data_IF_147300898183
#
_entry.id   IF_147300898183
#
_cell.length_a   1.000
_cell.length_b   1.000
_cell.length_c   1.000
_cell.angle_alpha   90.00
_cell.angle_beta   90.00
_cell.angle_gamma   90.00
#
_symmetry.space_group_name_H-M   'P 1'
#
loop_
_entity.id
_entity.type
_entity.pdbx_description
1 polymer ?
#
# COMPACT_ATOMS: atom_id res chain seq x y z
N UNK A 1 27.54 6.66 14.97
CA UNK A 1 26.69 6.98 14.23
C UNK A 1 24.82 7.55 14.28
N UNK A 2 25.08 9.05 14.01
CA UNK A 2 23.82 9.46 13.79
C UNK A 2 23.14 9.40 13.00
N UNK A 3 21.94 8.53 12.46
CA UNK A 3 21.63 8.55 11.17
C UNK A 3 21.03 9.86 10.95
N UNK A 4 21.90 10.95 10.01
CA UNK A 4 20.86 12.18 9.12
C UNK A 4 20.18 11.42 8.54
N UNK A 5 18.60 12.01 8.46
CA UNK A 5 17.78 11.57 7.16
C UNK A 5 17.72 12.68 6.48
N UNK A 6 18.28 12.13 5.01
CA UNK A 6 18.58 12.91 4.25
C UNK A 6 17.30 13.47 3.41
N UNK A 7 17.27 14.19 2.46
CA UNK A 7 16.04 14.66 1.82
C UNK A 7 14.92 13.69 0.89
N UNK A 8 16.05 13.08 0.09
CA UNK A 8 15.64 11.81 -0.48
C UNK A 8 14.61 10.77 0.47
N UNK A 9 15.81 10.52 1.48
CA UNK A 9 15.38 9.18 2.73
C UNK A 9 13.85 9.57 3.13
N UNK A 10 14.48 11.22 4.01
CA UNK A 10 12.35 11.87 3.87
C UNK A 10 11.49 11.69 3.02
N UNK A 11 12.01 11.61 1.69
CA UNK A 11 10.50 11.39 0.27
C UNK A 11 10.41 10.05 -0.05
N UNK A 12 11.79 9.15 0.42
CA UNK A 12 10.83 7.87 0.09
C UNK A 12 10.09 7.35 1.28
N UNK A 13 10.58 8.17 2.36
CA UNK A 13 9.66 7.18 3.54
C UNK A 13 8.37 7.94 3.91
N UNK A 14 8.01 9.22 3.42
CA UNK A 14 6.49 9.70 3.01
C UNK A 14 5.76 9.35 2.19
N UNK A 15 6.40 8.38 0.67
CA UNK A 15 5.59 7.89 0.06
C UNK A 15 5.34 6.49 0.37
N UNK A 16 6.20 5.77 0.79
CA UNK A 16 5.83 4.70 1.75
C UNK A 16 5.08 4.33 2.62
N UNK A 17 4.69 5.83 3.87
CA UNK A 17 3.95 5.53 4.75
C UNK A 17 2.37 5.99 3.96
N UNK A 18 2.60 6.82 2.79
CA UNK A 18 1.27 7.00 1.98
C UNK A 18 0.94 5.96 1.21
N UNK A 19 1.69 4.71 0.69
CA UNK A 19 1.34 4.18 0.39
C UNK A 19 0.72 2.86 1.19
N UNK A 20 1.45 2.87 2.40
CA UNK A 20 0.55 2.01 3.33
C UNK A 20 -0.02 2.24 3.85
N UNK A 21 -0.45 4.15 3.99
CA UNK A 21 -1.87 4.21 4.65
C UNK A 21 -2.80 4.14 3.62
N UNK A 22 -2.84 3.70 2.18
CA UNK A 22 -3.55 3.82 1.22
C UNK A 22 -4.26 2.47 0.84
N UNK A 23 -3.13 1.34 1.54
CA UNK A 23 -3.57 -0.28 1.18
C UNK A 23 -4.12 -0.24 2.76
N UNK A 24 -3.68 0.27 3.78
CA UNK A 24 -4.16 -0.25 5.16
C UNK A 24 -5.47 0.59 5.40
N UNK A 25 -5.91 2.07 4.95
CA UNK A 25 -7.03 2.57 5.14
C UNK A 25 -8.54 1.54 5.19
N UNK A 26 -9.01 1.21 4.07
CA UNK A 26 -10.04 0.12 4.40
C UNK A 26 -10.16 -0.89 5.52
N UNK A 27 -8.85 -1.68 5.97
CA UNK A 27 -9.16 -2.23 7.13
C UNK A 27 -9.16 -1.50 8.12
N UNK A 28 -9.04 -0.17 8.29
CA UNK A 28 -8.73 0.61 9.53
C UNK A 28 -10.03 1.36 9.66
N UNK A 29 -10.57 1.45 8.50
CA UNK A 29 -12.28 1.77 8.81
C UNK A 29 -12.93 0.74 9.23
N UNK A 30 -12.43 -0.42 8.80
CA UNK A 30 -13.42 -1.63 9.23
C UNK A 30 -12.88 -1.94 10.96
N UNK A 31 -12.04 -1.84 11.21
CA UNK A 31 -11.26 -1.92 12.35
C UNK A 31 -11.98 -0.82 13.61
N UNK A 32 -12.31 -0.04 12.99
CA UNK A 32 -12.95 1.20 14.33
C UNK A 32 -14.45 0.93 14.05
N UNK A 33 -14.69 0.22 13.75
CA UNK A 33 -16.32 0.13 13.95
C UNK A 33 -17.33 1.16 12.40
N UNK A 34 -16.43 1.62 11.98
CA UNK A 34 -16.96 2.85 10.73
C UNK A 34 -17.48 1.94 9.43
N UNK A 35 -18.55 1.44 9.50
CA UNK A 35 -18.62 0.65 8.71
C UNK A 35 -19.80 -0.72 8.41
N UNK A 36 -19.33 -1.28 10.10
CA UNK A 36 -19.47 -2.59 9.88
C UNK A 36 -21.03 -2.67 9.84
N UNK A 37 -22.01 -3.61 8.82
CA UNK A 37 -22.99 -3.81 8.66
C UNK A 37 -23.21 -4.62 9.82
N UNK A 38 -24.67 -4.22 10.56
CA UNK A 38 -25.53 -4.79 11.67
C UNK A 38 -25.49 -5.88 11.32
N UNK A 39 -25.16 -7.14 12.14
CA UNK A 39 -25.67 -8.59 11.67
C UNK A 39 -24.46 -9.19 10.73
N UNK A 40 -23.67 -8.26 9.86
CA UNK A 40 -22.43 -9.24 9.29
C UNK A 40 -22.05 -10.14 10.11
N UNK A 41 -21.24 -11.40 9.75
CA UNK A 41 -20.37 -12.48 10.70
C UNK A 41 -19.15 -12.15 10.32
N UNK A 42 -18.27 -12.40 11.50
CA UNK A 42 -16.89 -12.32 11.60
C UNK A 42 -16.02 -12.35 10.14
N UNK A 43 -16.68 -13.75 9.50
CA UNK A 43 -15.87 -14.43 8.22
C UNK A 43 -16.43 -13.39 7.28
N UNK A 44 -17.66 -12.69 7.11
CA UNK A 44 -17.92 -11.61 6.27
C UNK A 44 -16.61 -10.40 6.55
N UNK A 45 -16.64 -10.00 7.61
CA UNK A 45 -15.76 -8.65 7.83
C UNK A 45 -14.41 -8.80 7.54
N UNK A 46 -14.05 -9.97 7.76
CA UNK A 46 -12.51 -10.82 7.48
C UNK A 46 -12.25 -10.69 5.89
N UNK A 47 -13.18 -11.35 5.07
CA UNK A 47 -13.33 -11.18 3.30
C UNK A 47 -13.20 -9.86 3.10
N UNK A 48 -14.19 -8.99 3.72
CA UNK A 48 -14.13 -7.51 3.22
C UNK A 48 -12.96 -6.98 3.11
N UNK A 49 -12.37 -6.81 4.63
CA UNK A 49 -10.91 -6.70 4.84
C UNK A 49 -9.91 -7.05 3.56
N UNK A 50 -9.67 -7.93 3.57
CA UNK A 50 -9.03 -8.72 2.70
C UNK A 50 -9.27 -8.15 1.08
N UNK A 51 -10.62 -8.23 1.01
CA UNK A 51 -11.11 -7.36 -0.59
C UNK A 51 -10.71 -6.08 -0.96
N UNK A 52 -11.11 -5.30 -0.07
CA UNK A 52 -10.34 -3.94 -0.25
C UNK A 52 -9.42 -3.80 0.14
N UNK A 53 -8.42 -4.36 1.13
CA UNK A 53 -6.68 -4.17 0.86
C UNK A 53 -6.04 -5.12 -0.52
N UNK A 54 -7.01 -5.94 -1.01
CA UNK A 54 -6.32 -6.08 -2.19
C UNK A 54 -6.67 -5.14 -3.53
N UNK A 55 -7.78 -4.55 -3.16
CA UNK A 55 -8.28 -3.28 -4.15
C UNK A 55 -7.55 -2.10 -3.95
N UNK A 56 -7.14 -2.16 -3.05
CA UNK A 56 -5.80 -0.87 -2.57
C UNK A 56 -4.39 -1.42 -3.16
N UNK A 57 -3.78 -2.75 -2.49
CA UNK A 57 -2.82 -3.00 -3.81
C UNK A 57 -2.33 -3.18 -5.48
N UNK A 58 -4.27 -3.47 -5.82
CA UNK A 58 -4.05 -3.47 -7.32
C UNK A 58 -4.07 -2.14 -7.59
N UNK A 59 -5.14 -0.96 -7.18
CA UNK A 59 -4.99 0.12 -7.27
C UNK A 59 -3.57 0.82 -8.01
N UNK A 60 -2.86 0.36 -6.53
CA UNK A 60 -1.30 0.88 -5.98
C UNK A 60 -0.55 0.57 -7.34
N UNK A 61 -0.53 -0.81 -8.34
CA UNK A 61 0.15 -1.25 -9.11
C UNK A 61 -0.23 -0.93 -10.62
N UNK A 62 -1.05 -0.12 -10.81
CA UNK A 62 -1.35 0.79 -11.84
C UNK A 62 -0.83 2.09 -11.31
N UNK A 63 -1.13 2.78 -10.63
CA UNK A 63 0.54 4.12 -9.87
C UNK A 63 1.62 3.71 -10.25
N UNK A 64 1.97 2.79 -10.11
CA UNK A 64 3.54 2.52 -10.35
C UNK A 64 3.86 2.15 -12.17
N UNK A 65 2.45 1.73 -13.02
CA UNK A 65 2.55 1.58 -14.12
C UNK A 65 2.58 3.22 -14.66
N UNK A 66 1.81 4.17 -13.96
CA UNK A 66 1.78 5.34 -14.48
C UNK A 66 3.15 6.26 -14.48
N UNK A 67 4.07 5.67 -14.05
CA UNK A 67 5.76 6.25 -13.82
C UNK A 67 5.48 8.06 -13.32
N UNK A 68 4.64 7.49 -11.98
CA UNK A 68 4.65 9.14 -11.64
C UNK A 68 6.04 9.42 -10.60
N UNK A 69 6.94 10.31 -11.64
CA UNK A 69 8.28 10.77 -11.22
C UNK A 69 8.44 11.10 -9.72
N UNK A 70 7.62 11.76 -9.26
CA UNK A 70 7.58 12.07 -8.15
C UNK A 70 7.26 11.27 -6.74
N UNK A 71 6.77 10.51 -7.10
CA UNK A 71 6.65 8.99 -5.75
C UNK A 71 7.87 8.05 -6.64
N UNK A 72 8.39 7.64 -7.54
CA UNK A 72 9.46 6.87 -7.70
C UNK A 72 10.96 7.43 -7.77
N UNK A 73 11.37 8.90 -7.53
CA UNK A 73 12.15 9.30 -7.63
C UNK A 73 13.31 8.81 -6.63
N UNK A 74 12.55 8.89 -5.16
CA UNK A 74 13.28 8.71 -4.22
C UNK A 74 13.87 6.86 -4.07
N UNK A 75 13.26 5.97 -4.96
CA UNK A 75 13.18 4.48 -4.38
C UNK A 75 14.20 4.21 -5.55
N UNK A 76 14.07 5.09 -7.08
CA UNK A 76 14.98 4.48 -8.13
C UNK A 76 13.57 3.48 -8.93
N UNK A 77 14.24 3.18 -10.14
CA UNK A 77 13.69 2.91 -11.52
C UNK A 77 13.67 1.48 -11.26
N UNK A 78 13.91 0.82 -10.73
CA UNK A 78 14.89 -0.64 -10.61
C UNK A 78 13.69 -1.21 -9.47
N UNK A 79 13.96 -0.79 -8.49
CA UNK A 79 13.18 -1.32 -7.18
C UNK A 79 11.97 -1.09 -7.21
N UNK A 80 11.03 0.13 -7.61
CA UNK A 80 9.89 0.23 -8.09
C UNK A 80 9.18 -0.86 -8.93
N UNK A 81 10.47 -1.53 -10.26
CA UNK A 81 10.09 -2.40 -11.39
C UNK A 81 10.12 -3.85 -10.48
N UNK A 82 10.69 -3.81 -9.40
CA UNK A 82 11.44 -4.95 -8.76
C UNK A 82 9.44 -5.22 -8.02
N UNK A 83 9.09 -4.22 -7.12
CA UNK A 83 7.78 -3.98 -6.37
C UNK A 83 6.92 -4.44 -7.24
N UNK A 84 6.77 -3.85 -8.07
CA UNK A 84 5.31 -4.04 -9.21
C UNK A 84 5.55 -5.46 -9.61
N UNK A 85 6.32 -6.09 -9.84
CA UNK A 85 6.57 -7.22 -10.22
C UNK A 85 6.31 -8.84 -9.32
N UNK A 86 6.81 -8.32 -8.59
CA UNK A 86 6.85 -9.22 -7.33
C UNK A 86 5.31 -9.60 -6.56
N UNK A 87 4.58 -7.87 -6.19
CA UNK A 87 3.28 -7.68 -6.10
C UNK A 87 1.88 -7.86 -7.17
N UNK A 88 2.41 -7.99 -8.40
CA UNK A 88 1.68 -8.76 -9.07
C UNK A 88 1.44 -10.55 -10.01
N UNK A 89 2.56 -10.60 -9.05
CA UNK A 89 2.95 -12.64 -8.91
C UNK A 89 2.35 -12.61 -7.74
N UNK A 90 1.91 -11.97 -6.64
CA UNK A 90 1.41 -11.83 -5.11
C UNK A 90 2.64 -12.97 -4.28
N UNK A 91 3.40 -13.10 -4.46
CA UNK A 91 4.35 -13.83 -3.13
C UNK A 91 4.52 -14.80 -3.71
N UNK A 92 4.18 -15.42 -4.86
CA UNK A 92 5.11 -16.71 -5.41
C UNK A 92 6.30 -17.48 -5.92
N UNK A 93 7.03 -16.86 -5.29
CA UNK A 93 9.03 -18.38 -5.00
C UNK A 93 8.75 -18.28 -3.75
#
# INVERSE_FOLDING_TARGET
MTFGISRRSAGGLLWLLLYAGLVTAPLLVLASGLGVATGSGWWFDFAMGLGFGSLGILGGQFLLTARFRRATAPFGIDVVYLFHRWLAVGGMV
#
